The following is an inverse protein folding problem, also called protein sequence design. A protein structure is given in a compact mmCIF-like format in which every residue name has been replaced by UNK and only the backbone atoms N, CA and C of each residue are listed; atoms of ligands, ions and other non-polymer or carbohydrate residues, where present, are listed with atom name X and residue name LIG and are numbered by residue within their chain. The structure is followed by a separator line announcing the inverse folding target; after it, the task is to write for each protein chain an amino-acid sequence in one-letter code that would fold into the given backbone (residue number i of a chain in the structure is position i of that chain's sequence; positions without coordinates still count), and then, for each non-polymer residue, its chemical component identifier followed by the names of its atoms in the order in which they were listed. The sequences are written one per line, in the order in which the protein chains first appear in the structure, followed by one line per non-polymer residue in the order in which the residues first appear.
data_IF_425505572884
#
_entry.id   IF_425505572884
#
_cell.length_a   1.000
_cell.length_b   1.000
_cell.length_c   1.000
_cell.angle_alpha   90.00
_cell.angle_beta   90.00
_cell.angle_gamma   90.00
#
_symmetry.space_group_name_H-M   'P 1'
#
loop_
_entity.id
_entity.type
_entity.pdbx_description
1 polymer ?
#
# COMPACT_ATOMS: atom_id res chain seq x y z
N UNK A 1 -23.73 25.57 -15.96
CA UNK A 1 -22.45 26.11 -16.18
C UNK A 1 -21.37 25.25 -17.17
N UNK A 2 -21.15 25.58 -18.07
CA UNK A 2 -19.87 24.99 -18.78
C UNK A 2 -18.70 24.96 -18.65
N UNK A 3 -17.62 24.24 -18.46
CA UNK A 3 -16.12 25.14 -18.18
C UNK A 3 -15.76 24.91 -19.07
N UNK A 4 -14.38 26.09 -19.84
CA UNK A 4 -13.86 26.44 -20.63
C UNK A 4 -12.22 25.09 -20.77
N UNK A 5 -12.24 25.32 -21.94
CA UNK A 5 -11.20 24.56 -22.24
C UNK A 5 -9.46 24.51 -21.39
N UNK A 6 -9.53 25.45 -20.69
CA UNK A 6 -8.37 26.60 -20.34
C UNK A 6 -8.81 25.95 -18.67
N UNK A 7 -10.08 25.94 -18.32
CA UNK A 7 -10.08 25.50 -17.22
C UNK A 7 -10.09 24.39 -16.17
N UNK A 8 -10.62 23.13 -17.48
CA UNK A 8 -10.40 21.80 -17.71
C UNK A 8 -9.10 21.41 -17.22
N UNK A 9 -7.95 22.30 -18.63
CA UNK A 9 -6.64 21.74 -18.62
C UNK A 9 -6.00 21.90 -16.79
N UNK A 10 -6.40 23.15 -16.37
CA UNK A 10 -6.08 23.48 -15.17
C UNK A 10 -6.49 23.14 -13.82
N UNK A 11 -7.71 22.30 -14.19
CA UNK A 11 -8.09 21.40 -12.85
C UNK A 11 -7.46 19.91 -12.82
N UNK A 12 -6.96 19.63 -14.23
CA UNK A 12 -6.35 18.36 -14.71
C UNK A 12 -5.11 18.25 -14.20
N UNK A 13 -4.34 19.64 -14.48
CA UNK A 13 -2.86 20.15 -13.52
C UNK A 13 -2.76 19.90 -12.28
N UNK A 14 -4.00 20.46 -11.49
CA UNK A 14 -3.93 20.42 -9.97
C UNK A 14 -3.85 18.95 -9.95
N UNK A 15 -5.08 18.51 -10.44
CA UNK A 15 -5.22 16.61 -10.01
C UNK A 15 -4.07 15.87 -10.14
N UNK A 16 -3.20 16.16 -11.08
CA UNK A 16 -2.11 15.39 -11.57
C UNK A 16 -0.74 16.13 -10.53
N UNK A 17 -0.73 16.82 -9.93
CA UNK A 17 0.66 17.72 -8.88
C UNK A 17 0.05 17.06 -7.55
N UNK A 18 -1.26 17.08 -7.21
CA UNK A 18 -1.57 16.09 -6.02
C UNK A 18 -1.57 15.14 -5.82
N UNK A 19 -1.68 13.99 -7.49
CA UNK A 19 -1.63 13.05 -7.23
C UNK A 19 -0.28 12.32 -7.20
N UNK A 20 0.40 13.04 -7.77
CA UNK A 20 1.71 12.70 -7.94
C UNK A 20 2.59 12.93 -6.03
N UNK A 21 1.94 14.13 -5.48
CA UNK A 21 2.34 14.61 -4.20
C UNK A 21 1.76 12.73 -3.37
N UNK A 22 0.51 12.54 -2.89
CA UNK A 22 -0.14 11.25 -2.47
C UNK A 22 0.74 9.99 -3.12
N UNK A 23 1.17 10.32 -4.11
CA UNK A 23 2.26 8.90 -4.54
C UNK A 23 3.69 8.72 -3.80
N UNK A 24 4.00 9.93 -3.59
CA UNK A 24 5.03 10.58 -2.89
C UNK A 24 5.13 10.00 -1.29
N UNK A 25 4.27 10.16 -0.26
CA UNK A 25 3.36 10.24 0.90
C UNK A 25 3.26 8.62 0.60
N UNK A 26 2.46 7.74 -0.27
CA UNK A 26 2.53 6.37 0.19
C UNK A 26 3.78 5.66 -0.16
N UNK A 27 4.67 6.19 -0.50
CA UNK A 27 6.09 5.43 -0.76
C UNK A 27 7.25 5.56 0.58
N UNK A 28 6.38 6.97 1.05
CA UNK A 28 7.51 7.11 2.23
C UNK A 28 7.13 6.55 3.29
N UNK A 29 5.65 6.25 3.46
CA UNK A 29 5.00 5.60 4.41
C UNK A 29 5.25 4.03 4.29
N UNK A 30 5.42 3.47 3.01
CA UNK A 30 5.85 2.39 3.33
C UNK A 30 7.40 1.84 3.54
N UNK A 31 8.28 2.98 2.92
CA UNK A 31 9.64 2.63 3.50
C UNK A 31 9.68 3.16 5.09
N UNK A 32 8.77 3.87 5.65
CA UNK A 32 8.40 3.97 7.02
C UNK A 32 8.22 2.69 7.68
N UNK A 33 7.49 2.17 7.37
CA UNK A 33 7.03 1.07 7.80
C UNK A 33 7.77 -0.13 8.13
N UNK A 34 8.24 -0.31 6.40
CA UNK A 34 9.29 -1.52 6.42
C UNK A 34 10.64 -1.09 6.75
N UNK A 35 11.22 0.63 7.35
CA UNK A 35 12.22 -0.13 8.50
C UNK A 35 11.23 0.12 10.30
N UNK A 36 9.92 0.38 10.49
CA UNK A 36 9.54 -0.18 12.07
C UNK A 36 9.18 -1.43 11.76
N UNK A 37 9.36 -2.28 10.81
CA UNK A 37 9.12 -3.45 10.97
C UNK A 37 10.49 -4.21 11.20
N UNK A 38 11.41 -3.97 10.38
CA UNK A 38 13.01 -4.30 10.40
C UNK A 38 13.86 -4.24 11.99
N UNK A 39 13.53 -3.26 12.28
CA UNK A 39 13.78 -2.71 13.51
C UNK A 39 12.97 -3.27 15.46
N UNK A 40 11.73 -3.71 14.57
CA UNK A 40 10.83 -4.50 15.79
C UNK A 40 11.45 -5.45 16.37
N UNK A 41 11.57 -5.93 17.90
CA UNK A 41 11.94 -6.57 18.69
C UNK A 41 11.23 -8.31 18.38
N UNK A 42 9.64 -8.05 17.56
CA UNK A 42 9.01 -9.02 17.38
C UNK A 42 8.68 -8.58 16.00
N UNK A 43 9.37 -8.67 14.49
CA UNK A 43 8.99 -8.72 13.46
C UNK A 43 7.88 -8.86 12.64
N UNK A 44 7.81 -10.91 12.83
CA UNK A 44 6.31 -11.48 12.56
C UNK A 44 5.58 -10.92 13.48
N UNK A 45 5.14 -10.64 14.68
CA UNK A 45 4.13 -10.41 14.78
C UNK A 45 3.66 -8.88 14.43
N UNK A 46 4.42 -7.98 13.97
CA UNK A 46 4.32 -6.36 13.78
C UNK A 46 3.97 -6.89 12.05
N UNK A 47 4.70 -7.42 11.74
CA UNK A 47 4.00 -7.81 9.90
C UNK A 47 2.54 -8.53 9.66
N UNK A 48 2.13 -9.15 11.02
CA UNK A 48 1.25 -9.69 10.36
C UNK A 48 -0.09 -8.94 11.34
N UNK A 49 0.11 -7.78 12.48
CA UNK A 49 -0.56 -6.88 12.40
C UNK A 49 -0.95 -6.08 11.20
N UNK A 50 0.02 -5.55 10.41
CA UNK A 50 0.08 -5.22 9.17
C UNK A 50 -0.62 -5.54 8.34
N UNK A 51 -0.76 -7.04 7.95
CA UNK A 51 -0.99 -7.61 7.14
C UNK A 51 -2.81 -7.58 7.44
N UNK A 52 -3.13 -7.42 8.71
CA UNK A 52 -4.90 -7.47 9.12
C UNK A 52 -5.65 -6.09 8.79
N UNK A 53 -4.48 -4.95 9.59
CA UNK A 53 -4.39 -3.65 8.87
C UNK A 53 -5.03 -3.35 7.52
N UNK A 54 -4.55 -4.38 6.71
CA UNK A 54 -4.36 -3.85 5.25
C UNK A 54 -5.97 -4.16 4.99
N UNK A 55 -6.34 -5.48 5.29
CA UNK A 55 -7.63 -5.67 4.73
C UNK A 55 -8.79 -4.77 5.15
N UNK A 56 -8.67 -4.51 6.55
CA UNK A 56 -9.68 -3.44 6.93
C UNK A 56 -9.27 -2.25 6.58
N UNK A 57 -8.51 -1.69 6.33
CA UNK A 57 -8.40 -0.49 5.61
C UNK A 57 -8.86 -0.74 3.80
N UNK A 58 -9.01 -1.61 3.39
CA UNK A 58 -9.47 -2.16 2.07
C UNK A 58 -11.40 -2.03 2.44
N UNK A 59 -11.58 -2.59 3.40
CA UNK A 59 -13.10 -2.79 3.95
C UNK A 59 -13.74 -1.67 4.33
N UNK A 60 -13.04 -0.35 4.94
CA UNK A 60 -13.37 1.10 5.16
C UNK A 60 -13.51 1.63 4.09
N UNK A 61 -12.91 1.12 2.80
CA UNK A 61 -13.11 1.92 1.87
C UNK A 61 -14.18 1.19 0.22
N UNK A 62 -14.84 0.33 0.78
CA UNK A 62 -15.26 -0.34 -0.02
C UNK A 62 -16.64 0.51 0.00
N UNK A 63 -16.95 0.70 -1.26
CA UNK A 63 -18.07 1.03 -1.80
C UNK A 63 -18.19 2.57 -1.51
N UNK A 64 -16.99 3.34 -1.02
CA UNK A 64 -17.13 4.54 -0.67
C UNK A 64 -16.70 5.83 -1.93
N UNK A 65 -15.25 5.09 -2.84
CA UNK A 65 -15.28 5.61 -4.09
C UNK A 65 -15.40 4.28 -5.63
N UNK A 66 -15.90 3.50 -5.06
CA UNK A 66 -16.68 2.54 -6.40
C UNK A 66 -15.61 1.23 -6.30
N UNK A 67 -16.06 -0.03 -7.32
CA UNK A 67 -15.68 -1.02 -7.12
C UNK A 67 -13.89 -0.63 -7.84
N UNK A 68 -13.88 0.20 -8.94
CA UNK A 68 -12.54 -0.03 -9.71
C UNK A 68 -11.29 0.41 -8.55
N UNK A 69 -11.96 1.69 -7.76
CA UNK A 69 -10.98 2.10 -6.39
C UNK A 69 -10.81 1.04 -5.38
N UNK A 70 -11.70 0.49 -4.97
CA UNK A 70 -11.75 -0.81 -4.16
C UNK A 70 -10.37 -1.53 -4.46
N UNK A 71 -10.74 -2.62 -5.85
CA UNK A 71 -9.94 -3.34 -6.42
C UNK A 71 -8.54 -3.09 -6.57
N UNK A 72 -8.52 -1.40 -6.87
CA UNK A 72 -7.06 -1.03 -7.07
C UNK A 72 -6.22 -0.89 -5.93
N UNK A 73 -6.78 -0.36 -4.91
CA UNK A 73 -6.59 -0.09 -3.32
C UNK A 73 -6.00 -1.55 -2.91
N UNK A 74 -6.83 -2.94 -3.06
CA UNK A 74 -6.63 -4.13 -2.97
C UNK A 74 -5.41 -4.73 -3.07
N UNK A 75 -5.89 -4.41 -4.41
CA UNK A 75 -4.05 -5.01 -5.66
C UNK A 75 -3.05 -4.66 -4.91
N UNK A 76 -3.09 -3.10 -5.00
CA UNK A 76 -1.89 -2.19 -4.16
C UNK A 76 -1.08 -2.68 -3.50
N UNK A 77 -2.65 -3.08 -1.97
CA UNK A 77 -2.15 -3.23 -0.90
C UNK A 77 -1.51 -4.89 -0.22
N UNK A 78 -1.61 -5.84 -1.34
CA UNK A 78 -1.28 -7.16 -1.77
C UNK A 78 0.16 -6.63 -2.43
N UNK A 79 0.38 -6.08 -3.17
CA UNK A 79 1.95 -5.90 -3.67
C UNK A 79 2.65 -5.86 -2.43
N UNK A 80 2.69 -4.68 -1.96
CA UNK A 80 3.06 -4.09 -0.82
C UNK A 80 3.87 -5.21 0.29
N UNK A 81 2.95 -5.75 0.47
CA UNK A 81 2.56 -6.85 1.76
C UNK A 81 3.83 -8.02 1.02
N UNK A 82 3.89 -8.77 -0.21
CA UNK A 82 4.33 -9.41 -0.92
C UNK A 82 6.29 -8.79 -1.05
N UNK A 83 6.23 -7.62 -1.22
CA UNK A 83 7.27 -6.48 -1.41
C UNK A 83 7.71 -6.63 0.23
N UNK A 84 7.48 -6.06 1.51
CA UNK A 84 7.58 -6.88 2.30
C UNK A 84 8.17 -7.85 2.97
N UNK A 85 7.59 -8.98 2.52
CA UNK A 85 7.83 -10.45 2.50
C UNK A 85 9.17 -11.26 2.47
N UNK A 86 8.96 -10.46 1.28
CA UNK A 86 10.53 -10.97 0.19
C UNK A 86 12.06 -10.14 0.54
N UNK A 87 11.95 -8.92 1.67
CA UNK A 87 12.57 -8.42 2.63
C UNK A 87 13.27 -9.21 3.50
N UNK A 88 12.19 -10.26 4.30
CA UNK A 88 12.77 -10.96 5.16
C UNK A 88 13.37 -12.72 4.52
N UNK A 89 14.61 -12.87 4.37
CA UNK A 89 15.72 -13.82 3.93
C UNK A 89 15.13 -15.40 4.91
N UNK A 90 14.41 -15.49 5.67
CA UNK A 90 14.68 -16.25 6.73
C UNK A 90 13.37 -17.20 6.40
N UNK A 91 12.85 -17.33 5.30
CA UNK A 91 11.44 -17.85 5.33
C UNK A 91 12.02 -19.41 3.81
N UNK A 92 13.17 -19.15 3.47
CA UNK A 92 13.50 -20.43 2.66
C UNK A 92 14.54 -21.24 2.94
N UNK A 93 14.49 -21.20 4.49
CA UNK A 93 15.64 -21.88 5.41
C UNK A 93 15.26 -23.13 5.97
N UNK A 94 13.66 -22.86 5.70
CA UNK A 94 12.87 -24.37 6.40
C UNK A 94 13.22 -25.58 5.25
N UNK A 95 14.29 -26.07 5.22
CA UNK A 95 13.81 -27.35 4.73
C UNK A 95 13.67 -28.30 5.40
N UNK A 96 12.80 -29.82 5.37
CA UNK A 96 12.48 -30.35 5.68
C UNK A 96 13.86 -31.14 6.87
N UNK A 97 13.92 -30.99 8.01
CA UNK A 97 14.84 -31.81 8.92
C UNK A 97 13.80 -33.18 8.77
N UNK A 98 14.37 -34.56 8.36
CA UNK A 98 14.25 -35.35 8.84
C UNK A 98 12.92 -36.24 7.59
N UNK A 99 13.23 -36.97 7.16
CA UNK A 99 13.16 -38.44 6.84
C UNK A 99 13.47 -38.63 5.17
#
# INVERSE_FOLDING_TARGET
MTLTLEQIAERLRSCEVDLEAHRAYLKAMEYALGAAIATHNDRRSLARVWELMLVEAADVHAGTDGPVFTAALQQSLRMLTEQISSIDPMATNQRPVDQ
#
